data_IF_680573765738
#
_entry.id   IF_680573765738
#
_cell.length_a   1.000
_cell.length_b   1.000
_cell.length_c   1.000
_cell.angle_alpha   90.00
_cell.angle_beta   90.00
_cell.angle_gamma   90.00
#
_symmetry.space_group_name_H-M   'P 1'
#
loop_
_entity.id
_entity.type
_entity.pdbx_description
1 polymer ?
#
# COMPACT_ATOMS: atom_id res chain seq x y z
N UNK A 1 -1.66 -1.14 6.47
CA UNK A 1 -1.10 -0.93 5.57
C UNK A 1 -1.87 0.05 5.15
N UNK A 2 -2.95 0.46 5.20
CA UNK A 2 -3.55 1.59 5.02
C UNK A 2 -2.62 3.06 5.67
N UNK A 3 -2.20 3.60 6.83
CA UNK A 3 -1.53 4.53 6.75
C UNK A 3 -0.50 4.47 6.44
N UNK A 4 0.45 3.66 6.23
CA UNK A 4 1.75 3.57 5.38
C UNK A 4 1.44 4.03 3.93
N UNK A 5 0.64 3.59 3.21
CA UNK A 5 0.39 3.25 1.69
C UNK A 5 -0.30 4.72 1.64
N UNK A 6 -1.12 5.67 2.37
CA UNK A 6 -1.90 6.65 1.91
C UNK A 6 -0.84 8.09 2.84
N UNK A 7 -0.83 8.00 3.75
CA UNK A 7 0.07 8.82 5.07
C UNK A 7 1.26 9.23 4.65
N UNK A 8 2.09 8.24 4.25
CA UNK A 8 3.69 8.08 4.19
C UNK A 8 4.14 7.82 2.60
N UNK A 9 3.74 7.07 1.70
CA UNK A 9 3.72 6.86 -0.01
C UNK A 9 2.98 8.11 -0.44
N UNK A 10 1.14 8.02 -0.36
CA UNK A 10 0.79 9.24 -1.45
C UNK A 10 1.26 10.87 -0.55
N UNK A 11 1.58 10.44 0.67
CA UNK A 11 1.55 11.52 1.36
C UNK A 11 3.19 12.35 0.93
N UNK A 12 3.89 11.70 1.00
CA UNK A 12 5.23 12.20 0.19
C UNK A 12 5.36 12.22 -1.02
N UNK A 13 4.57 11.52 -2.12
CA UNK A 13 4.56 11.35 -3.61
C UNK A 13 4.04 12.34 -3.87
N UNK A 14 2.67 12.77 -3.23
CA UNK A 14 2.18 14.28 -3.54
C UNK A 14 2.91 15.24 -3.36
N UNK A 15 3.29 15.20 -2.22
CA UNK A 15 4.11 16.71 -1.53
C UNK A 15 5.67 17.05 -2.69
N UNK A 16 6.17 15.81 -2.93
CA UNK A 16 7.44 15.60 -4.16
C UNK A 16 6.87 16.33 -5.62
N UNK A 17 5.71 15.83 -5.91
CA UNK A 17 5.20 16.44 -6.81
C UNK A 17 4.30 17.73 -7.20
N UNK A 18 3.73 18.22 -5.98
CA UNK A 18 3.79 19.47 -5.72
C UNK A 18 4.74 20.63 -5.98
N UNK A 19 5.78 20.24 -4.89
CA UNK A 19 6.99 20.53 -5.70
C UNK A 19 8.04 20.94 -6.37
N UNK A 20 7.94 19.51 -7.20
CA UNK A 20 8.39 19.73 -8.61
C UNK A 20 7.49 20.39 -9.52
N UNK A 21 6.37 20.16 -9.54
CA UNK A 21 5.18 21.31 -10.75
C UNK A 21 5.72 22.66 -10.05
N UNK A 22 5.35 22.92 -9.18
CA UNK A 22 5.80 24.52 -8.60
C UNK A 22 6.98 24.94 -9.10
N UNK A 23 8.09 24.30 -8.86
CA UNK A 23 9.49 24.56 -9.62
C UNK A 23 10.01 24.16 -10.77
N UNK A 24 8.73 23.76 -11.77
CA UNK A 24 8.71 23.93 -13.15
C UNK A 24 7.48 25.08 -14.08
N UNK A 25 6.93 25.99 -12.92
CA UNK A 25 6.18 26.80 -13.23
C UNK A 25 4.90 26.44 -13.54
N UNK A 26 4.25 25.78 -12.93
CA UNK A 26 3.20 25.16 -13.18
C UNK A 26 2.08 25.67 -12.03
N UNK A 27 1.04 26.16 -12.41
CA UNK A 27 0.34 26.51 -11.48
C UNK A 27 -1.35 25.39 -11.02
N UNK A 28 -0.47 24.41 -9.89
CA UNK A 28 -1.58 23.20 -9.78
C UNK A 28 -2.16 23.59 -8.13
N UNK A 29 -3.18 23.17 -8.18
CA UNK A 29 -4.01 23.33 -6.64
C UNK A 29 -3.50 22.17 -6.19
N UNK A 30 -3.91 21.77 -4.79
CA UNK A 30 -3.88 20.42 -3.41
C UNK A 30 -4.89 19.68 -4.08
N UNK A 31 -5.91 19.65 -4.87
CA UNK A 31 -6.40 19.04 -5.35
C UNK A 31 -6.35 17.86 -6.63
N UNK A 32 -5.63 19.00 -8.02
CA UNK A 32 -5.23 18.78 -9.12
C UNK A 32 -3.75 17.51 -8.59
N UNK A 33 -3.00 17.75 -7.71
CA UNK A 33 -2.04 16.96 -7.65
C UNK A 33 -2.23 15.38 -6.76
N UNK A 34 -3.44 15.60 -5.62
CA UNK A 34 -4.44 14.09 -5.30
C UNK A 34 -4.72 13.57 -6.56
N UNK A 35 -5.28 14.05 -7.35
CA UNK A 35 -5.68 13.42 -8.32
C UNK A 35 -4.74 13.06 -9.55
N UNK A 36 -3.36 13.48 -10.04
CA UNK A 36 -2.70 13.30 -10.35
C UNK A 36 -1.74 11.86 -10.00
N UNK A 37 -1.60 12.56 -8.58
CA UNK A 37 -0.85 11.76 -7.40
C UNK A 37 -0.92 10.43 -6.88
N UNK A 38 -2.47 10.31 -6.42
CA UNK A 38 -3.04 9.59 -5.59
C UNK A 38 -3.93 8.75 -6.81
N UNK A 39 -4.67 9.46 -7.29
CA UNK A 39 -6.00 8.11 -8.27
C UNK A 39 -5.34 7.07 -9.01
N UNK A 40 -4.59 7.78 -9.65
CA UNK A 40 -3.69 6.43 -10.71
C UNK A 40 -3.08 5.47 -10.43
N UNK A 41 -2.52 5.01 -8.31
CA UNK A 41 -1.97 4.71 -7.84
C UNK A 41 -2.71 3.76 -7.44
N UNK A 42 -4.20 4.14 -7.43
CA UNK A 42 -4.54 2.14 -6.40
C UNK A 42 -4.83 1.85 -6.57
N UNK A 43 -5.10 1.37 -7.99
CA UNK A 43 -5.04 -0.25 -8.64
C UNK A 43 -4.07 -0.87 -8.60
N UNK A 44 -3.12 -0.17 -8.66
CA UNK A 44 -1.52 -0.63 -8.74
C UNK A 44 -0.95 -1.28 -6.89
N UNK A 45 -1.56 -0.31 -6.53
CA UNK A 45 -1.44 -0.52 -4.73
C UNK A 45 -2.64 -1.86 -4.18
N UNK A 46 -3.49 -1.63 -5.25
CA UNK A 46 -4.76 -3.32 -4.77
C UNK A 46 -4.30 -4.40 -5.53
N UNK A 47 -3.14 -4.25 -6.67
CA UNK A 47 -2.43 -5.55 -7.20
C UNK A 47 -1.85 -5.84 -6.03
N UNK A 48 -1.12 -4.80 -5.59
CA UNK A 48 0.56 -5.03 -4.97
C UNK A 48 0.07 -6.02 -3.47
N UNK A 49 -1.10 -5.59 -2.95
CA UNK A 49 -2.12 -6.05 -2.08
C UNK A 49 -2.15 -7.78 -1.73
N UNK A 50 -3.00 -7.64 -3.65
CA UNK A 50 -3.15 -9.01 -4.01
C UNK A 50 -2.01 -9.70 -3.35
N UNK A 51 -1.13 -9.15 -4.85
CA UNK A 51 0.14 -10.26 -4.90
C UNK A 51 0.95 -10.89 -3.40
N UNK A 52 1.20 -9.91 -2.82
CA UNK A 52 2.02 -9.65 -1.63
C UNK A 52 0.81 -11.32 -0.63
N UNK A 53 -0.41 -10.63 -0.37
CA UNK A 53 -1.12 -11.41 0.48
C UNK A 53 -1.52 -13.10 -0.41
N UNK A 54 -1.79 -13.15 -1.39
CA UNK A 54 -1.16 -14.54 -2.17
C UNK A 54 -0.03 -15.05 -1.89
N UNK A 55 1.24 -14.62 -2.04
CA UNK A 55 2.37 -15.31 -2.31
C UNK A 55 3.09 -15.47 -0.67
N UNK A 56 2.09 -14.77 0.26
CA UNK A 56 2.51 -15.14 2.28
C UNK A 56 2.00 -15.84 2.21
N UNK A 57 0.47 -16.06 1.80
CA UNK A 57 -0.42 -17.45 2.05
C UNK A 57 0.23 -18.62 0.84
N UNK A 58 0.82 -18.68 -0.18
CA UNK A 58 1.75 -19.72 -0.81
C UNK A 58 2.89 -20.42 0.39
N UNK A 59 3.54 -19.22 0.91
CA UNK A 59 4.75 -19.11 1.01
C UNK A 59 4.77 -19.67 2.77
N UNK A 60 4.18 -19.23 3.57
CA UNK A 60 3.51 -19.36 5.01
C UNK A 60 3.59 -21.12 5.08
N UNK A 61 4.13 -21.58 5.97
CA UNK A 61 4.06 -23.11 6.31
C UNK A 61 3.17 -23.53 7.12
N UNK A 62 2.37 -24.09 6.59
CA UNK A 62 0.53 -24.65 7.05
C UNK A 62 0.45 -25.53 8.58
N UNK A 63 1.95 -25.83 9.06
CA UNK A 63 2.41 -27.31 9.98
C UNK A 63 3.07 -26.10 10.72
N UNK A 64 2.45 -26.15 12.27
CA UNK A 64 3.36 -26.16 13.27
C UNK A 64 4.49 -26.76 13.49
N UNK A 65 5.57 -25.87 13.62
CA UNK A 65 6.82 -26.81 13.74
C UNK A 65 6.71 -26.19 15.26
N UNK A 66 7.81 -27.62 15.95
CA UNK A 66 7.71 -27.93 17.75
C UNK A 66 6.63 -27.19 18.36
N UNK A 67 5.12 -28.16 18.33
CA UNK A 67 4.65 -28.00 19.38
C UNK A 67 4.00 -26.75 19.99
N UNK A 68 4.31 -25.57 18.65
CA UNK A 68 3.31 -24.24 18.98
C UNK A 68 1.94 -24.34 19.21
N UNK A 69 1.36 -23.55 20.46
CA UNK A 69 0.31 -23.38 21.41
C UNK A 69 -1.22 -22.91 20.14
N UNK A 70 -0.59 -22.55 18.67
CA UNK A 70 -1.59 -21.74 18.18
C UNK A 70 -1.66 -22.93 16.86
N UNK A 71 -1.23 -24.43 16.62
CA UNK A 71 -1.19 -25.01 15.83
C UNK A 71 -2.85 -25.10 15.27
N UNK A 72 -3.48 -24.78 15.87
CA UNK A 72 -5.41 -25.14 15.87
C UNK A 72 -5.62 -24.17 15.24
N UNK A 73 -5.36 -22.40 15.66
CA UNK A 73 -5.91 -21.43 15.16
C UNK A 73 -6.28 -21.21 14.08
N UNK A 74 -7.50 -21.26 13.87
CA UNK A 74 -7.96 -21.00 12.31
C UNK A 74 -8.05 -19.51 11.99
N UNK A 75 -7.20 -18.78 11.78
CA UNK A 75 -6.93 -17.53 11.59
C UNK A 75 -8.27 -16.99 10.88
N UNK A 76 -9.22 -16.33 10.67
CA UNK A 76 -10.25 -15.79 9.93
C UNK A 76 -9.73 -14.76 9.34
N UNK A 77 -9.55 -15.29 8.07
CA UNK A 77 -9.22 -13.61 7.56
C UNK A 77 -10.51 -13.30 6.62
N UNK A 78 -11.20 -12.72 7.57
CA UNK A 78 -12.06 -11.76 7.54
C UNK A 78 -13.10 -11.58 8.74
#
# INVERSE_FOLDING_TARGET
MLFANFAIIHGLGCLWLYSWLIATGQGVTILDVLIMGSLPFVPGDLAKILAVSATGRLITPKIAYNGEVDAGKKYRLL
#
